data_IF_509436478736
#
_entry.id   IF_509436478736
#
_cell.length_a   1.000
_cell.length_b   1.000
_cell.length_c   1.000
_cell.angle_alpha   90.00
_cell.angle_beta   90.00
_cell.angle_gamma   90.00
#
_symmetry.space_group_name_H-M   'P 1'
#
loop_
_entity.id
_entity.type
_entity.pdbx_description
1 polymer ?
#
# COMPACT_ATOMS: atom_id res chain seq x y z
N UNK A 1 1.00 -56.92 -4.84
CA UNK A 1 1.45 -56.23 -3.78
C UNK A 1 1.92 -54.91 -4.91
N UNK A 2 3.38 -54.91 -5.56
CA UNK A 2 3.79 -54.17 -6.25
C UNK A 2 3.09 -53.46 -7.74
N UNK A 3 2.21 -53.81 -8.35
CA UNK A 3 0.86 -53.40 -9.15
C UNK A 3 0.36 -52.23 -8.76
N UNK A 4 -0.36 -52.57 -7.86
CA UNK A 4 -1.10 -51.35 -6.79
C UNK A 4 -0.27 -50.13 -6.82
N UNK A 5 0.74 -50.29 -6.39
CA UNK A 5 1.87 -49.02 -5.65
C UNK A 5 2.00 -48.19 -7.18
N UNK A 6 1.99 -49.15 -8.01
CA UNK A 6 2.69 -48.51 -9.59
C UNK A 6 0.92 -47.71 -10.01
N UNK A 7 0.16 -48.08 -9.66
CA UNK A 7 -1.31 -47.45 -9.96
C UNK A 7 -1.45 -46.21 -9.20
N UNK A 8 -1.12 -46.67 -7.82
CA UNK A 8 -1.65 -45.28 -6.80
C UNK A 8 -0.33 -44.37 -7.13
N UNK A 9 0.57 -44.58 -7.82
CA UNK A 9 1.42 -43.43 -8.25
C UNK A 9 1.67 -42.56 -9.31
N UNK A 10 0.73 -43.49 -10.30
CA UNK A 10 0.05 -43.05 -11.58
C UNK A 10 -1.06 -42.19 -11.05
N UNK A 11 -2.06 -42.40 -10.53
CA UNK A 11 -3.29 -41.56 -10.08
C UNK A 11 -2.78 -40.11 -9.44
N UNK A 12 -1.46 -40.36 -8.32
CA UNK A 12 -1.18 -39.37 -7.61
C UNK A 12 -0.50 -37.76 -8.79
N UNK A 13 0.20 -38.80 -9.80
CA UNK A 13 0.92 -38.05 -11.16
C UNK A 13 -0.26 -36.69 -11.81
N UNK A 14 -1.47 -37.73 -12.38
CA UNK A 14 -2.14 -37.35 -12.85
C UNK A 14 -3.02 -36.17 -12.12
N UNK A 15 -3.09 -35.37 -11.00
CA UNK A 15 -3.86 -34.77 -9.98
C UNK A 15 -2.56 -33.80 -9.83
N UNK A 16 -1.73 -34.14 -10.08
CA UNK A 16 -0.13 -33.35 -9.90
C UNK A 16 -0.31 -32.28 -11.60
N UNK A 17 -0.50 -32.85 -12.39
CA UNK A 17 -0.40 -32.22 -13.65
C UNK A 17 -1.62 -31.47 -14.20
N UNK A 18 -2.57 -31.97 -13.58
CA UNK A 18 -3.89 -30.89 -14.08
C UNK A 18 -4.37 -30.29 -12.78
N UNK A 19 -3.40 -29.98 -11.48
CA UNK A 19 -3.27 -28.81 -10.62
C UNK A 19 -2.43 -27.63 -11.29
N UNK A 20 -1.33 -28.41 -11.96
CA UNK A 20 -0.46 -27.64 -12.57
C UNK A 20 -0.39 -26.48 -13.73
N UNK A 21 -1.61 -27.65 -14.80
CA UNK A 21 -2.42 -26.98 -15.91
C UNK A 21 -3.33 -25.46 -15.42
N UNK A 22 -4.73 -25.78 -14.42
CA UNK A 22 -5.05 -24.82 -13.62
C UNK A 22 -4.75 -23.81 -13.10
N UNK A 23 -3.25 -23.92 -12.31
CA UNK A 23 -2.68 -22.80 -12.25
C UNK A 23 -2.07 -22.01 -13.24
N UNK A 24 -2.08 -22.47 -14.56
CA UNK A 24 -0.83 -21.54 -15.68
C UNK A 24 -2.05 -21.21 -16.11
N UNK A 25 -3.15 -21.38 -16.22
CA UNK A 25 -4.23 -21.01 -16.92
C UNK A 25 -5.15 -19.09 -15.71
N UNK A 26 -4.96 -19.49 -14.51
CA UNK A 26 -5.06 -18.73 -13.91
C UNK A 26 -4.35 -17.45 -13.75
N UNK A 27 -2.42 -18.20 -13.66
CA UNK A 27 -1.70 -16.72 -13.90
C UNK A 27 -1.71 -16.10 -15.59
N UNK A 28 -1.91 -16.88 -16.23
CA UNK A 28 -2.17 -15.85 -17.61
C UNK A 28 -3.52 -15.44 -17.81
N UNK A 29 -4.31 -15.48 -16.69
CA UNK A 29 -5.64 -15.15 -17.33
C UNK A 29 -5.57 -13.95 -16.25
N UNK A 30 -4.91 -13.66 -15.21
CA UNK A 30 -4.43 -12.65 -14.66
C UNK A 30 -3.54 -11.80 -15.00
N UNK A 31 -2.56 -11.75 -16.12
CA UNK A 31 -1.05 -11.34 -16.29
C UNK A 31 -2.06 -10.52 -17.51
N UNK A 32 -3.08 -11.32 -18.42
CA UNK A 32 -3.66 -10.68 -19.30
C UNK A 32 -4.64 -9.85 -19.28
N UNK A 33 -5.46 -9.62 -18.43
CA UNK A 33 -6.28 -8.74 -17.25
C UNK A 33 -5.00 -7.72 -16.88
N UNK A 34 -4.08 -7.81 -16.32
CA UNK A 34 -3.50 -6.80 -16.11
C UNK A 34 -2.91 -6.00 -17.01
N UNK A 35 -2.19 -6.78 -18.11
CA UNK A 35 -2.05 -5.98 -19.73
C UNK A 35 -3.30 -5.03 -19.57
N UNK A 36 -4.31 -5.77 -19.75
CA UNK A 36 -5.85 -4.80 -20.24
C UNK A 36 -6.14 -3.31 -19.90
N UNK A 37 -5.78 -3.50 -18.45
CA UNK A 37 -5.75 -2.74 -17.76
C UNK A 37 -4.71 -1.36 -17.74
N UNK A 38 -3.24 -1.89 -17.98
CA UNK A 38 -2.05 -0.84 -18.05
C UNK A 38 -2.61 -0.63 -19.40
N UNK A 39 -3.07 -1.16 -20.34
CA UNK A 39 -3.09 0.13 -21.82
C UNK A 39 -4.62 0.61 -22.07
N UNK A 40 -5.14 0.87 -20.83
CA UNK A 40 -6.06 1.80 -20.43
C UNK A 40 -5.52 2.47 -19.43
N UNK A 41 -4.60 2.67 -19.25
CA UNK A 41 -3.80 3.53 -18.12
C UNK A 41 -4.60 3.69 -16.34
N UNK A 42 -5.21 2.65 -16.29
CA UNK A 42 -5.76 2.28 -15.41
C UNK A 42 -4.34 1.67 -14.28
N UNK A 43 -3.08 2.23 -13.70
CA UNK A 43 -2.07 1.30 -13.58
C UNK A 43 -2.48 0.76 -12.22
N UNK A 44 -3.40 1.36 -11.24
CA UNK A 44 -3.21 0.96 -9.88
C UNK A 44 -4.35 -0.37 -10.05
N UNK A 45 -5.27 -1.09 -10.91
CA UNK A 45 -5.61 -2.25 -10.98
C UNK A 45 -4.47 -3.12 -12.03
N UNK A 46 -3.70 -2.54 -12.70
CA UNK A 46 -2.86 -3.05 -13.33
C UNK A 46 -2.26 -3.64 -12.48
N UNK A 47 -1.13 -3.32 -10.96
CA UNK A 47 -0.77 -3.31 -10.52
C UNK A 47 -0.88 -4.26 -9.71
N UNK A 48 -2.44 -4.54 -9.03
CA UNK A 48 -3.06 -5.62 -8.57
C UNK A 48 -3.15 -6.49 -9.32
N UNK A 49 -3.14 -6.83 -10.60
CA UNK A 49 -3.20 -7.68 -11.10
C UNK A 49 -1.95 -8.56 -11.26
N UNK A 50 -0.73 -7.83 -11.65
CA UNK A 50 0.49 -8.47 -11.99
C UNK A 50 0.59 -8.43 -10.76
N UNK A 51 0.69 -8.54 -9.62
CA UNK A 51 1.09 -8.72 -8.06
C UNK A 51 0.22 -10.04 -7.55
N UNK A 52 -0.81 -10.57 -8.35
CA UNK A 52 -1.34 -11.77 -8.19
C UNK A 52 -0.50 -13.04 -9.37
N UNK A 53 -0.33 -12.31 -10.68
CA UNK A 53 0.15 -12.78 -11.31
C UNK A 53 1.63 -13.30 -11.00
N UNK A 54 2.39 -12.49 -10.12
CA UNK A 54 3.49 -12.62 -9.75
C UNK A 54 4.00 -14.04 -8.88
N UNK A 55 3.06 -13.78 -7.96
CA UNK A 55 2.68 -14.92 -6.97
C UNK A 55 2.65 -16.18 -7.16
N UNK A 56 1.53 -16.35 -8.26
CA UNK A 56 1.23 -17.70 -8.34
C UNK A 56 2.18 -18.60 -8.67
N UNK A 57 3.19 -18.55 -9.87
CA UNK A 57 4.01 -19.14 -10.52
C UNK A 57 5.15 -18.25 -10.61
N UNK A 58 6.26 -17.96 -9.00
CA UNK A 58 7.44 -16.70 -9.79
C UNK A 58 8.05 -16.91 -10.58
N UNK A 59 8.59 -18.54 -10.75
CA UNK A 59 9.94 -18.90 -11.51
C UNK A 59 9.72 -19.15 -13.34
N UNK A 60 8.19 -18.87 -13.59
CA UNK A 60 7.90 -18.97 -14.55
C UNK A 60 8.06 -17.29 -15.66
N UNK A 61 8.19 -17.36 -17.18
CA UNK A 61 8.37 -16.06 -17.70
C UNK A 61 7.05 -15.05 -17.46
N UNK A 62 6.31 -15.48 -17.01
CA UNK A 62 5.03 -14.64 -16.74
C UNK A 62 4.96 -14.09 -15.26
N UNK A 63 5.89 -14.77 -14.36
CA UNK A 63 6.12 -14.58 -12.87
C UNK A 63 6.98 -13.27 -13.15
N UNK A 64 8.16 -13.43 -13.99
CA UNK A 64 8.85 -12.70 -14.03
C UNK A 64 8.60 -11.61 -14.57
N UNK A 65 8.26 -11.75 -15.73
CA UNK A 65 7.35 -10.61 -16.78
C UNK A 65 6.56 -9.45 -15.59
N UNK A 66 5.69 -10.64 -14.86
CA UNK A 66 4.74 -9.41 -14.11
C UNK A 66 5.46 -8.93 -12.65
N UNK A 67 6.53 -9.24 -12.54
CA UNK A 67 7.69 -8.91 -11.33
C UNK A 67 8.06 -7.35 -11.54
N UNK A 68 8.69 -7.45 -13.23
CA UNK A 68 8.93 -6.74 -13.73
C UNK A 68 8.28 -5.15 -14.18
N UNK A 69 7.15 -5.28 -14.48
CA UNK A 69 5.62 -5.08 -14.41
C UNK A 69 5.50 -3.89 -12.97
N UNK A 70 5.36 -4.71 -12.21
CA UNK A 70 4.71 -4.05 -10.95
C UNK A 70 5.89 -3.18 -10.09
N UNK A 71 7.08 -3.08 -10.47
CA UNK A 71 8.34 -2.28 -10.12
C UNK A 71 8.02 -0.88 -11.16
N UNK A 72 8.15 -1.13 -12.42
CA UNK A 72 7.70 -0.37 -13.18
C UNK A 72 6.30 0.55 -12.70
N UNK A 73 5.57 -0.07 -12.56
CA UNK A 73 4.22 0.28 -12.15
C UNK A 73 4.26 1.21 -10.25
N UNK A 74 4.97 0.39 -9.51
CA UNK A 74 5.14 0.78 -8.16
C UNK A 74 6.09 2.56 -8.61
N UNK A 75 7.32 2.42 -9.25
CA UNK A 75 7.80 3.52 -9.77
C UNK A 75 6.46 5.09 -10.14
N UNK A 76 5.96 4.61 -11.21
CA UNK A 76 5.18 5.63 -11.33
C UNK A 76 3.75 5.83 -10.51
N UNK A 77 3.41 5.24 -9.71
CA UNK A 77 2.35 5.08 -8.99
C UNK A 77 2.76 6.07 -7.43
N UNK A 78 4.29 5.99 -7.47
CA UNK A 78 4.83 6.52 -6.40
C UNK A 78 4.84 7.93 -6.69
N UNK A 79 5.36 8.22 -8.35
CA UNK A 79 5.46 9.85 -8.31
C UNK A 79 4.37 10.16 -8.54
N UNK A 80 3.10 9.87 -8.83
CA UNK A 80 2.10 10.46 -9.00
C UNK A 80 1.42 10.94 -7.51
N UNK A 81 1.52 10.17 -6.47
CA UNK A 81 1.06 10.28 -5.47
C UNK A 81 1.75 11.01 -4.71
N UNK A 82 3.47 11.49 -4.81
CA UNK A 82 4.31 12.42 -4.26
C UNK A 82 3.72 13.80 -4.79
N UNK A 83 3.51 13.58 -5.69
CA UNK A 83 2.93 14.93 -6.78
C UNK A 83 1.96 15.59 -5.91
N UNK A 84 0.82 14.66 -5.36
CA UNK A 84 -0.35 15.14 -4.75
C UNK A 84 -0.51 15.40 -3.45
N UNK A 85 0.69 14.52 -2.94
CA UNK A 85 0.13 15.30 -1.55
C UNK A 85 1.50 15.80 -1.12
N UNK A 86 2.27 16.35 -1.90
CA UNK A 86 3.11 17.45 -1.65
C UNK A 86 2.43 18.76 -1.43
N UNK A 87 3.21 18.93 -0.15
CA UNK A 87 2.54 20.43 0.72
C UNK A 87 2.26 20.06 1.86
N UNK A 88 1.64 21.21 2.58
CA UNK A 88 1.13 21.39 3.95
C UNK A 88 -0.92 20.63 4.00
N UNK A 89 -0.97 20.04 4.88
CA UNK A 89 -2.30 19.08 5.27
C UNK A 89 -1.86 19.20 6.88
N UNK A 90 -3.18 20.07 7.08
CA UNK A 90 -4.15 19.99 8.62
C UNK A 90 -4.59 18.25 8.65
N UNK A 91 -4.73 18.13 10.01
CA UNK A 91 -5.15 16.94 10.95
C UNK A 91 -6.47 17.27 10.67
N UNK A 92 -7.11 16.15 10.21
CA UNK A 92 -8.35 16.51 10.64
C UNK A 92 -9.49 15.59 11.93
N UNK A 93 -8.78 14.33 12.37
CA UNK A 93 -8.93 13.70 13.29
C UNK A 93 -8.81 12.24 12.79
N UNK A 94 -9.39 11.05 13.58
CA UNK A 94 -9.17 10.35 13.45
C UNK A 94 -9.99 8.83 13.29
N UNK A 95 -11.28 9.90 12.27
CA UNK A 95 -12.14 9.79 11.46
C UNK A 95 -12.38 11.19 9.84
N UNK A 96 -12.99 10.19 9.31
CA UNK A 96 -13.77 11.46 7.91
C UNK A 96 -14.30 12.28 8.28
N UNK A 97 -13.73 13.32 7.93
CA UNK A 97 -14.27 15.16 7.99
C UNK A 97 -16.07 15.13 7.99
N UNK A 98 -16.68 14.10 7.11
CA UNK A 98 -18.12 13.71 6.51
C UNK A 98 -18.75 13.35 7.91
N UNK A 99 -17.59 12.75 9.18
CA UNK A 99 -18.30 11.88 10.35
C UNK A 99 -18.78 12.84 11.45
N UNK A 100 -20.08 12.62 11.96
CA UNK A 100 -20.55 13.56 12.58
C UNK A 100 -20.14 13.43 14.11
N UNK A 101 -19.27 12.59 14.23
CA UNK A 101 -18.45 12.09 15.52
C UNK A 101 -16.62 12.03 15.82
N UNK A 102 -16.41 13.02 14.98
CA UNK A 102 -14.99 13.29 15.08
C UNK A 102 -14.69 13.58 16.67
N UNK A 103 -13.81 12.76 16.78
CA UNK A 103 -12.80 12.15 18.58
C UNK A 103 -12.74 13.94 19.20
N UNK A 104 -13.17 13.71 19.87
CA UNK A 104 -13.57 15.19 20.94
C UNK A 104 -12.33 15.43 21.71
N UNK A 105 -11.01 14.24 21.38
CA UNK A 105 -10.09 14.58 21.57
C UNK A 105 -8.96 15.57 20.82
N UNK A 106 -9.58 15.84 19.30
CA UNK A 106 -9.16 17.15 18.48
C UNK A 106 -9.31 18.24 18.97
N UNK A 107 -10.63 18.54 19.29
CA UNK A 107 -11.74 19.90 20.04
C UNK A 107 -10.28 20.71 20.57
N UNK A 108 -10.09 19.75 21.98
CA UNK A 108 -9.95 20.60 23.39
C UNK A 108 -8.24 20.91 23.48
N UNK A 109 -7.43 20.96 22.17
CA UNK A 109 -6.11 21.07 22.07
C UNK A 109 -5.95 22.17 21.28
N UNK A 110 -4.96 23.60 22.11
CA UNK A 110 -4.65 24.84 21.67
C UNK A 110 -4.19 24.75 20.47
N UNK A 111 -3.34 23.83 19.89
CA UNK A 111 -3.18 23.81 18.69
C UNK A 111 -3.45 22.62 17.14
N UNK A 112 -3.06 22.87 16.22
CA UNK A 112 -3.87 22.12 15.37
C UNK A 112 -2.17 21.40 14.56
N UNK A 113 -2.36 19.93 14.98
CA UNK A 113 -1.18 19.23 13.84
C UNK A 113 -1.35 19.34 12.62
N UNK A 114 0.03 19.75 11.53
CA UNK A 114 0.15 19.86 10.34
C UNK A 114 1.27 18.86 9.82
N UNK A 115 1.13 18.48 8.94
CA UNK A 115 2.19 17.53 8.14
C UNK A 115 2.29 18.33 6.90
N UNK A 116 3.65 18.54 6.78
CA UNK A 116 4.09 19.22 5.43
C UNK A 116 5.21 17.63 4.70
N UNK A 117 4.67 17.31 3.67
CA UNK A 117 5.53 16.49 2.56
C UNK A 117 5.90 17.37 1.50
N UNK A 118 7.11 17.21 1.35
CA UNK A 118 8.13 17.16 0.44
C UNK A 118 8.70 16.04 -0.07
N UNK A 119 9.61 16.08 -1.09
CA UNK A 119 9.90 15.14 -2.51
C UNK A 119 11.03 13.65 -1.65
N UNK A 120 11.33 14.03 -0.07
CA UNK A 120 11.92 12.93 0.31
C UNK A 120 11.90 13.21 2.36
N UNK A 121 11.03 13.72 2.39
CA UNK A 121 10.94 14.23 3.96
C UNK A 121 9.35 14.53 3.97
N UNK A 122 8.93 13.65 5.48
CA UNK A 122 7.47 14.48 6.07
C UNK A 122 7.61 15.26 7.53
N UNK A 123 7.64 16.11 7.81
CA UNK A 123 7.42 17.51 8.49
C UNK A 123 6.28 17.43 9.64
N UNK A 124 6.21 16.78 10.90
CA UNK A 124 5.11 17.01 11.60
C UNK A 124 5.67 18.07 12.52
N UNK A 125 3.93 19.38 12.51
CA UNK A 125 4.19 20.23 12.96
C UNK A 125 3.04 20.73 14.45
N UNK A 126 3.15 21.33 15.42
CA UNK A 126 1.93 21.82 15.77
C UNK A 126 1.72 23.70 15.71
N UNK A 127 0.74 23.50 14.87
CA UNK A 127 0.80 24.76 14.85
C UNK A 127 -0.43 25.39 15.77
N UNK A 128 -0.18 26.83 16.65
CA UNK A 128 -0.92 27.32 17.24
C UNK A 128 -2.14 28.31 16.92
N UNK A 129 -3.52 27.69 17.20
CA UNK A 129 -4.35 28.24 16.65
C UNK A 129 -4.75 29.81 16.35
N UNK A 130 -4.11 30.59 17.57
CA UNK A 130 -4.52 32.02 17.58
C UNK A 130 -2.87 32.77 16.71
N UNK A 131 -1.53 32.24 16.96
CA UNK A 131 -0.91 32.95 15.86
C UNK A 131 -0.38 32.68 14.64
N UNK A 132 -0.85 31.03 14.74
CA UNK A 132 -0.15 30.94 13.72
C UNK A 132 0.97 30.24 13.32
N UNK A 133 1.83 30.13 14.70
CA UNK A 133 3.02 29.78 14.35
C UNK A 133 3.20 28.54 14.28
N UNK A 134 3.82 27.70 13.79
CA UNK A 134 4.44 26.29 13.33
C UNK A 134 5.46 26.22 14.31
N UNK A 135 5.62 25.17 14.93
CA UNK A 135 6.80 24.78 15.87
C UNK A 135 6.72 23.50 15.40
N UNK A 136 8.11 23.17 15.12
CA UNK A 136 8.48 21.67 14.29
C UNK A 136 8.47 20.92 15.30
N UNK A 137 7.58 19.35 15.52
CA UNK A 137 8.01 18.44 16.14
C UNK A 137 8.93 17.59 16.14
N UNK A 138 8.77 16.91 14.55
CA UNK A 138 9.70 15.56 14.28
C UNK A 138 9.67 15.68 12.85
N UNK A 139 11.10 15.29 12.67
CA UNK A 139 11.46 15.12 10.86
C UNK A 139 11.33 13.78 10.79
N UNK A 140 10.61 12.77 9.54
CA UNK A 140 10.94 11.66 8.93
C UNK A 140 11.51 12.11 7.70
N UNK A 141 12.05 10.28 7.38
CA UNK A 141 12.91 10.64 6.18
C UNK A 141 11.20 9.63 5.09
N UNK A 142 11.37 10.20 3.99
CA UNK A 142 9.91 9.45 3.07
C UNK A 142 10.57 8.33 2.85
N UNK A 143 10.36 6.46 3.08
CA UNK A 143 10.85 5.66 3.09
C UNK A 143 10.05 5.16 2.62
N UNK A 144 9.89 4.72 1.19
CA UNK A 144 8.59 3.70 0.76
C UNK A 144 9.15 2.09 0.82
N UNK A 145 7.97 1.51 1.83
CA UNK A 145 8.04 0.32 2.29
C UNK A 145 8.13 -0.98 1.07
N UNK A 146 8.49 -1.69 0.96
CA UNK A 146 9.07 -2.12 0.11
C UNK A 146 9.64 -3.98 0.56
N UNK A 147 9.87 -4.78 1.88
CA UNK A 147 9.78 -5.86 2.18
C UNK A 147 9.44 -6.62 1.00
N UNK A 148 8.25 -6.78 0.67
CA UNK A 148 7.37 -7.88 -0.15
C UNK A 148 7.20 -6.89 -1.67
N UNK A 149 8.41 -7.62 -2.05
CA UNK A 149 8.61 -7.12 -3.88
C UNK A 149 7.18 -7.35 -4.61
N UNK A 150 6.41 -8.84 -4.14
CA UNK A 150 5.47 -9.08 -5.38
C UNK A 150 4.16 -8.08 -4.79
N UNK A 151 3.99 -7.50 -3.62
CA UNK A 151 2.66 -6.92 -3.27
C UNK A 151 2.59 -5.84 -4.20
N UNK A 152 1.05 -5.06 -3.50
CA UNK A 152 0.67 -4.22 -4.64
C UNK A 152 0.62 -2.74 -4.04
N UNK A 153 1.32 -2.65 -2.54
CA UNK A 153 1.89 -1.13 -1.96
C UNK A 153 2.81 -0.63 -2.75
N UNK A 154 2.06 0.55 -2.68
CA UNK A 154 2.82 1.45 -3.95
C UNK A 154 2.91 2.66 -3.03
N UNK A 155 1.90 2.79 -2.00
CA UNK A 155 2.02 3.94 -1.13
C UNK A 155 2.58 4.13 0.39
N UNK A 156 2.27 2.93 0.24
CA UNK A 156 2.81 2.53 1.87
C UNK A 156 4.64 3.40 2.09
N UNK A 157 4.31 3.82 3.35
CA UNK A 157 5.97 4.19 3.95
C UNK A 157 6.40 3.45 5.31
N UNK A 158 7.67 3.60 5.53
CA UNK A 158 7.35 2.79 6.97
C UNK A 158 8.53 4.68 8.02
N UNK A 159 7.72 4.16 9.14
CA UNK A 159 8.49 5.37 9.80
C UNK A 159 9.68 4.57 10.07
N UNK A 160 10.65 5.91 11.22
CA UNK A 160 11.49 5.87 11.93
C UNK A 160 11.35 4.92 13.41
N UNK A 161 9.95 4.78 13.58
CA UNK A 161 9.57 4.15 14.85
C UNK A 161 8.93 2.03 14.33
N UNK A 162 9.46 1.93 12.96
CA UNK A 162 9.07 1.04 12.37
C UNK A 162 7.56 0.69 12.02
N UNK A 163 6.88 1.56 12.25
CA UNK A 163 5.49 1.41 12.05
C UNK A 163 5.19 1.39 10.10
N UNK A 164 4.29 0.85 9.81
CA UNK A 164 3.73 1.41 8.39
C UNK A 164 2.65 1.37 7.83
N UNK A 165 2.68 3.14 7.12
CA UNK A 165 1.31 3.52 6.97
C UNK A 165 1.11 3.57 5.19
N UNK A 166 0.04 3.21 4.88
CA UNK A 166 -0.50 2.87 3.86
C UNK A 166 -1.16 4.19 3.75
N UNK A 167 -1.08 4.77 2.32
CA UNK A 167 -1.37 6.57 2.14
C UNK A 167 -2.25 6.34 0.98
N UNK A 168 -3.60 7.21 0.72
CA UNK A 168 -4.49 7.32 -0.31
C UNK A 168 -5.06 8.45 0.23
N UNK A 169 -5.10 9.17 -1.25
CA UNK A 169 -5.94 10.76 -1.29
C UNK A 169 -7.21 10.33 -2.34
N UNK A 170 -8.32 11.32 -1.91
CA UNK A 170 -9.07 11.26 -2.48
C UNK A 170 -8.77 13.15 -3.21
N UNK A 171 -9.41 12.86 -4.56
CA UNK A 171 -9.21 13.76 -5.28
C UNK A 171 -9.86 14.80 -5.21
N UNK A 172 -11.05 14.77 -5.17
CA UNK A 172 -12.57 15.01 -5.12
C UNK A 172 -12.44 15.67 -3.92
N UNK A 173 -12.07 15.51 -2.51
CA UNK A 173 -12.33 15.93 -1.20
C UNK A 173 -11.29 16.76 -0.71
N UNK A 174 -9.77 16.04 -1.63
CA UNK A 174 -8.39 16.71 -1.39
C UNK A 174 -8.45 16.55 0.58
N UNK A 175 -8.56 15.10 0.35
CA UNK A 175 -8.53 14.73 1.92
C UNK A 175 -7.43 13.54 1.88
N UNK A 176 -6.18 13.69 2.59
CA UNK A 176 -5.37 12.38 2.65
C UNK A 176 -5.64 11.42 3.69
N UNK A 177 -5.94 10.39 3.79
CA UNK A 177 -5.89 8.93 4.22
C UNK A 177 -4.89 8.12 4.61
N UNK A 178 -4.47 8.33 5.48
CA UNK A 178 -3.14 7.20 6.56
C UNK A 178 -4.12 6.19 7.13
N UNK A 179 -3.37 4.90 7.15
CA UNK A 179 -3.55 4.01 7.79
C UNK A 179 -2.89 3.15 8.14
N UNK A 180 -2.30 2.71 9.41
CA UNK A 180 -1.12 1.85 9.96
C UNK A 180 -1.76 0.45 9.52
N UNK A 181 -0.59 -0.05 9.20
CA UNK A 181 -1.47 -1.51 8.58
C UNK A 181 -0.08 -2.19 8.83
N UNK A 182 1.17 -2.27 9.06
CA UNK A 182 2.12 -3.32 9.72
C UNK A 182 2.65 -2.18 10.86
N UNK A 183 3.17 -3.27 11.50
CA UNK A 183 4.90 -2.67 12.57
C UNK A 183 6.23 -3.60 12.20
N UNK A 184 7.08 -2.80 11.94
CA UNK A 184 8.53 -3.57 12.31
C UNK A 184 9.24 -3.88 13.23
N UNK A 185 9.31 -4.94 14.02
CA UNK A 185 9.93 -5.11 15.03
C UNK A 185 11.43 -5.77 14.51
N UNK A 186 11.61 -6.46 15.87
CA UNK A 186 13.09 -7.54 15.86
C UNK A 186 12.92 -8.46 15.20
N UNK A 187 11.71 -9.37 15.41
CA UNK A 187 10.93 -10.43 14.58
C UNK A 187 10.84 -10.36 13.42
N UNK A 188 10.72 -9.21 12.43
CA UNK A 188 10.27 -8.82 11.42
C UNK A 188 9.00 -8.17 11.11
N UNK A 189 8.40 -8.00 10.36
CA UNK A 189 6.94 -7.53 10.21
C UNK A 189 5.97 -8.10 10.34
N UNK A 190 4.86 -7.40 11.47
CA UNK A 190 3.61 -8.10 11.92
C UNK A 190 2.90 -6.74 11.40
N UNK A 191 2.01 -7.69 10.47
CA UNK A 191 0.29 -6.46 9.88
C UNK A 191 -0.52 -7.02 11.26
N UNK A 192 -1.67 -5.46 10.57
CA UNK A 192 -1.98 -4.86 11.76
C UNK A 192 -3.10 -5.57 10.85
N UNK A 193 -4.13 -6.41 11.37
CA UNK A 193 -5.39 -6.66 10.88
C UNK A 193 -7.02 -6.49 11.54
N UNK A 194 -6.64 -5.97 12.65
CA UNK A 194 -7.91 -5.30 13.03
C UNK A 194 -7.45 -4.10 13.94
N UNK A 195 -8.51 -3.08 14.32
CA UNK A 195 -8.35 -1.73 14.94
C UNK A 195 -7.30 -1.46 14.21
N UNK A 196 -7.53 -0.45 13.32
CA UNK A 196 -6.21 -0.02 12.68
C UNK A 196 -6.20 0.99 12.89
N UNK A 197 -4.85 1.91 13.62
CA UNK A 197 -5.26 3.64 13.54
C UNK A 197 -5.21 3.97 12.14
N UNK A 198 -6.21 4.86 12.21
CA UNK A 198 -6.37 5.89 11.12
C UNK A 198 -6.14 7.62 10.99
N UNK A 199 -5.62 8.05 9.97
CA UNK A 199 -5.78 9.52 10.67
C UNK A 199 -5.81 10.30 9.05
N UNK A 200 -6.76 10.96 9.06
CA UNK A 200 -6.81 12.27 8.40
C UNK A 200 -6.80 13.50 8.25
N UNK A 201 -6.60 14.03 7.27
CA UNK A 201 -5.45 15.41 6.64
C UNK A 201 -6.12 15.91 5.64
N UNK A 202 -6.55 17.31 5.73
CA UNK A 202 -7.00 18.25 4.61
C UNK A 202 -5.93 19.44 4.33
N UNK A 203 -5.71 19.43 2.45
CA UNK A 203 -5.18 19.90 2.37
C UNK A 203 -5.23 21.69 2.79
N UNK A 204 -3.90 22.15 2.99
CA UNK A 204 -3.95 24.02 3.32
C UNK A 204 -3.93 24.64 1.83
N UNK A 205 -4.57 25.21 1.94
CA UNK A 205 -5.10 26.23 0.78
C UNK A 205 -3.88 27.48 0.88
#
# INVERSE_FOLDING_TARGET
>A
MKNYLILIILLFSLNIAAQNDSKTKFQKNKYDLAVSYYKKSDFVNALDQFSIASRIKPDNEIGQESMKKLDTLKEILRKEILEKVNGSWLMTGDKPSWTLNASENFKNKDFDEVLEVNDNKILFYEQDRKTKVKKLIKTEDLVYYNIDKSDALYSAIILSDGSVWNCTIDDKSKVLHLINIAKQGQNGVEKITQDNQEVYYKKEL
#
